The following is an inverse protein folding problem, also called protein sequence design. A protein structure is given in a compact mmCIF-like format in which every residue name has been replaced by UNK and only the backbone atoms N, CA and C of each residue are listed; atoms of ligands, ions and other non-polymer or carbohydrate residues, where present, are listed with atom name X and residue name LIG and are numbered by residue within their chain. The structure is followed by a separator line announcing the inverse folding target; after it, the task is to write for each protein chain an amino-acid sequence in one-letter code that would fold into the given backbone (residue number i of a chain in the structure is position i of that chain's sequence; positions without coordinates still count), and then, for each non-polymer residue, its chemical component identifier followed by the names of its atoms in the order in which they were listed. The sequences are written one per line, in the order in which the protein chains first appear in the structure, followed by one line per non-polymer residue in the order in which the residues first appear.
data_IF_427906206442
#
_entry.id   IF_427906206442
#
_cell.length_a   1.000
_cell.length_b   1.000
_cell.length_c   1.000
_cell.angle_alpha   90.00
_cell.angle_beta   90.00
_cell.angle_gamma   90.00
#
_symmetry.space_group_name_H-M   'P 1'
#
loop_
_entity.id
_entity.type
_entity.pdbx_description
1 polymer ?
#
# COMPACT_ATOMS: atom_id res chain seq x y z
N UNK A 1 44.77 -15.17 7.43
CA UNK A 1 44.64 -15.85 6.90
C UNK A 1 42.79 -15.65 6.60
N UNK A 2 42.32 -15.26 5.36
CA UNK A 2 40.88 -14.74 4.79
C UNK A 2 40.11 -15.32 5.38
N UNK A 3 39.33 -15.68 6.10
CA UNK A 3 37.61 -16.10 6.70
C UNK A 3 36.51 -16.02 5.13
N UNK A 4 37.04 -16.49 3.99
CA UNK A 4 36.05 -16.52 3.03
C UNK A 4 34.46 -17.19 3.65
N UNK A 5 33.80 -16.40 4.03
CA UNK A 5 32.54 -16.63 4.41
C UNK A 5 31.84 -17.31 3.36
N UNK A 6 31.85 -18.54 3.23
CA UNK A 6 30.68 -19.79 2.31
C UNK A 6 29.77 -19.48 2.64
N UNK A 7 28.48 -19.26 2.13
CA UNK A 7 27.21 -18.81 2.00
C UNK A 7 26.72 -20.38 2.20
N UNK A 8 25.71 -20.24 3.04
CA UNK A 8 25.05 -21.53 3.79
C UNK A 8 24.20 -22.18 2.53
N UNK A 9 23.76 -23.33 2.21
CA UNK A 9 22.79 -23.75 1.35
C UNK A 9 21.63 -22.93 1.32
N UNK A 10 20.93 -22.05 0.11
CA UNK A 10 19.79 -21.68 0.57
C UNK A 10 19.54 -19.95 1.01
N UNK A 11 20.63 -19.32 1.29
CA UNK A 11 20.39 -17.84 0.87
C UNK A 11 21.04 -17.27 -0.14
N UNK A 12 19.60 -17.04 -0.75
CA UNK A 12 19.71 -15.94 -2.08
C UNK A 12 20.74 -14.93 -1.74
N UNK A 13 22.05 -15.08 -2.17
CA UNK A 13 23.21 -13.99 -2.29
C UNK A 13 22.42 -12.93 -2.99
N UNK A 14 21.93 -11.80 -2.72
CA UNK A 14 21.21 -11.08 -3.66
C UNK A 14 22.54 -10.00 -4.42
N UNK A 15 22.80 -9.91 -5.63
CA UNK A 15 24.22 -9.53 -6.53
C UNK A 15 23.81 -8.05 -5.83
N UNK A 16 25.14 -7.00 -5.99
CA UNK A 16 25.53 -6.12 -5.31
C UNK A 16 24.44 -4.93 -6.76
N UNK A 17 24.16 -5.65 -7.85
CA UNK A 17 23.31 -4.36 -8.57
C UNK A 17 21.71 -4.87 -7.90
N UNK A 18 21.70 -5.87 -7.73
CA UNK A 18 20.06 -5.90 -7.43
C UNK A 18 19.59 -5.19 -5.75
N UNK A 19 20.87 -4.99 -4.88
CA UNK A 19 20.91 -4.40 -3.57
C UNK A 19 20.90 -2.78 -4.01
N UNK A 20 21.75 -2.52 -4.93
CA UNK A 20 22.01 -0.98 -5.15
C UNK A 20 20.31 -0.72 -5.73
N UNK A 21 19.79 -1.25 -6.93
CA UNK A 21 18.61 -1.49 -7.12
C UNK A 21 17.35 -1.33 -5.80
N UNK A 22 17.26 -1.90 -5.20
CA UNK A 22 16.40 -2.38 -3.69
C UNK A 22 16.50 -0.77 -3.18
N UNK A 23 18.12 -0.14 -2.56
CA UNK A 23 18.27 1.16 -2.41
C UNK A 23 17.79 2.06 -2.81
N UNK A 24 17.52 1.94 -4.10
CA UNK A 24 16.91 3.43 -4.88
C UNK A 24 15.58 3.69 -4.92
N UNK A 25 14.73 2.52 -4.45
CA UNK A 25 13.49 2.23 -4.24
C UNK A 25 13.00 2.58 -3.23
N UNK A 26 14.14 2.33 -2.28
CA UNK A 26 14.06 3.45 -0.63
C UNK A 26 14.08 4.36 -0.37
N UNK A 27 14.71 5.08 -1.06
CA UNK A 27 14.78 7.05 -1.03
C UNK A 27 13.91 7.55 -1.04
N UNK A 28 14.34 8.49 -0.16
CA UNK A 28 13.38 9.80 -0.10
C UNK A 28 12.90 10.49 -1.66
N UNK A 29 11.55 10.70 -1.91
CA UNK A 29 11.75 11.64 -3.02
C UNK A 29 11.50 12.85 -2.90
N UNK A 30 12.28 13.63 -3.57
CA UNK A 30 12.03 15.53 -3.12
C UNK A 30 10.37 15.56 -3.26
N UNK A 31 10.07 16.82 -2.77
CA UNK A 31 8.71 17.05 -2.39
C UNK A 31 8.50 17.81 -3.79
N UNK A 32 9.25 18.34 -4.14
CA UNK A 32 8.86 19.27 -5.26
C UNK A 32 8.28 18.54 -6.75
N UNK A 33 9.22 16.68 -6.57
CA UNK A 33 8.74 16.25 -7.55
C UNK A 33 7.33 15.52 -7.62
N UNK A 34 6.79 15.38 -6.73
CA UNK A 34 5.78 14.96 -6.73
C UNK A 34 4.26 16.08 -6.89
N UNK A 35 5.02 17.55 -5.86
CA UNK A 35 3.95 18.34 -6.39
C UNK A 35 3.92 18.65 -7.78
N UNK A 36 4.39 18.47 -8.47
CA UNK A 36 5.02 18.87 -10.11
C UNK A 36 3.60 18.05 -11.20
N UNK A 37 2.96 17.33 -10.59
CA UNK A 37 1.83 16.76 -10.78
C UNK A 37 0.17 17.55 -10.73
N UNK A 38 -0.02 17.40 -12.01
CA UNK A 38 -1.24 18.33 -12.63
C UNK A 38 -2.22 17.49 -11.89
N UNK A 39 -3.51 18.39 -10.95
CA UNK A 39 -4.75 17.75 -10.81
C UNK A 39 -4.87 16.39 -11.01
N UNK A 40 -5.59 16.68 -12.47
CA UNK A 40 -5.60 15.82 -13.33
C UNK A 40 -4.71 14.19 -13.66
N UNK A 41 -3.51 14.95 -13.47
CA UNK A 41 -2.34 13.72 -13.13
C UNK A 41 -2.26 13.05 -11.46
N UNK A 42 -3.07 14.28 -10.76
CA UNK A 42 -3.02 13.34 -9.07
C UNK A 42 -3.92 12.36 -9.34
N UNK A 43 -5.43 12.45 -9.90
CA UNK A 43 -6.39 11.39 -9.91
C UNK A 43 -5.97 10.60 -10.27
N UNK A 44 -5.26 10.71 -12.05
CA UNK A 44 -4.75 9.05 -12.95
C UNK A 44 -3.85 8.67 -11.64
N UNK A 45 -2.98 9.24 -11.27
CA UNK A 45 -2.23 8.23 -10.02
C UNK A 45 -2.92 7.31 -9.27
N UNK A 46 -3.55 7.83 -8.45
CA UNK A 46 -4.64 7.43 -7.51
C UNK A 46 -5.46 6.50 -8.08
N UNK A 47 -6.13 6.76 -9.19
CA UNK A 47 -6.90 5.85 -10.09
C UNK A 47 -6.41 4.38 -10.23
N UNK A 48 -4.49 4.39 -10.65
CA UNK A 48 -3.57 3.62 -11.13
C UNK A 48 -3.44 2.87 -9.87
N UNK A 49 -3.16 3.80 -9.00
CA UNK A 49 -2.42 2.78 -7.23
C UNK A 49 -3.60 1.94 -6.77
N UNK A 50 -5.44 2.48 -7.33
CA UNK A 50 -6.08 1.57 -6.43
C UNK A 50 -6.59 0.78 -7.48
N UNK A 51 -6.55 0.59 -8.32
CA UNK A 51 -6.23 -0.40 -9.21
C UNK A 51 -5.43 -1.47 -9.58
N UNK A 52 -4.12 -1.20 -9.10
CA UNK A 52 -2.89 -1.64 -8.96
C UNK A 52 -2.87 -2.65 -7.87
N UNK A 53 -3.27 -1.44 -6.30
CA UNK A 53 -3.30 -2.10 -5.07
C UNK A 53 -4.35 -3.98 -5.34
N UNK A 54 -5.65 -3.48 -5.44
CA UNK A 54 -6.92 -4.12 -5.55
C UNK A 54 -6.37 -5.53 -6.44
N UNK A 55 -5.72 -5.35 -7.30
CA UNK A 55 -5.21 -6.89 -8.39
C UNK A 55 -4.01 -7.69 -7.43
N UNK A 56 -3.64 -6.79 -6.82
CA UNK A 56 -2.19 -7.36 -6.29
C UNK A 56 -3.18 -8.82 -4.52
N UNK A 57 -4.14 -7.47 -4.36
CA UNK A 57 -5.14 -8.24 -3.45
C UNK A 57 -5.97 -9.43 -4.01
N UNK A 58 -6.64 -9.29 -4.74
CA UNK A 58 -7.19 -10.51 -5.37
C UNK A 58 -6.09 -11.45 -5.60
N UNK A 59 -5.21 -11.15 -6.22
CA UNK A 59 -4.40 -12.74 -6.57
C UNK A 59 -3.64 -12.95 -5.29
N UNK A 60 -3.45 -12.10 -4.31
CA UNK A 60 -2.49 -13.19 -2.96
C UNK A 60 -3.91 -13.81 -2.03
N UNK A 61 -5.13 -13.35 -2.55
CA UNK A 61 -6.43 -14.01 -1.70
C UNK A 61 -6.38 -15.68 -2.70
N UNK A 62 -6.53 -15.40 -4.26
CA UNK A 62 -6.36 -16.87 -5.21
C UNK A 62 -5.30 -17.70 -4.90
N UNK A 63 -3.73 -17.02 -4.78
CA UNK A 63 -3.11 -17.86 -3.93
C UNK A 63 -3.07 -18.93 -2.79
N UNK A 64 -3.63 -17.67 -2.06
CA UNK A 64 -4.00 -18.23 -0.59
C UNK A 64 -5.07 -19.77 -0.63
N UNK A 65 -5.79 -20.07 -1.46
CA UNK A 65 -6.96 -20.68 -1.92
C UNK A 65 -6.19 -21.88 -2.27
N UNK A 66 -5.98 -23.12 -1.79
CA UNK A 66 -5.33 -24.47 -1.93
C UNK A 66 -6.35 -25.08 -2.86
N UNK A 67 -7.35 -25.19 -3.48
CA UNK A 67 -8.51 -26.01 -4.35
C UNK A 67 -7.76 -25.13 -5.53
N UNK A 68 -6.68 -25.64 -6.06
CA UNK A 68 -6.69 -25.41 -7.68
C UNK A 68 -7.36 -26.15 -8.94
N UNK A 69 -8.68 -25.44 -8.53
CA UNK A 69 -9.86 -25.78 -9.36
C UNK A 69 -8.82 -25.08 -11.24
N UNK A 70 -9.13 -25.68 -12.51
CA UNK A 70 -9.14 -24.81 -13.24
C UNK A 70 -9.48 -23.46 -13.51
N UNK A 71 -10.52 -23.50 -12.78
CA UNK A 71 -10.88 -22.05 -12.83
C UNK A 71 -10.38 -21.38 -12.58
N UNK A 72 -9.57 -21.43 -10.91
CA UNK A 72 -9.09 -20.63 -10.37
C UNK A 72 -7.71 -20.18 -10.85
N UNK A 73 -7.54 -21.08 -11.91
CA UNK A 73 -5.87 -20.60 -13.23
C UNK A 73 -6.47 -19.66 -14.07
N UNK A 74 -7.86 -20.42 -14.70
CA UNK A 74 -7.85 -18.91 -15.36
C UNK A 74 -8.15 -17.84 -14.95
N UNK A 75 -8.54 -17.64 -13.96
CA UNK A 75 -8.97 -16.42 -12.77
C UNK A 75 -7.84 -15.57 -12.48
N UNK A 76 -6.28 -16.06 -12.11
CA UNK A 76 -5.07 -16.09 -12.20
C UNK A 76 -4.45 -15.42 -13.25
N UNK A 77 -4.87 -16.15 -13.75
CA UNK A 77 -3.83 -15.43 -15.78
C UNK A 77 -5.12 -14.10 -16.06
N UNK A 78 -5.74 -14.43 -15.85
CA UNK A 78 -7.04 -12.68 -16.16
C UNK A 78 -6.16 -11.77 -15.38
N UNK A 79 -5.82 -11.92 -13.86
CA UNK A 79 -5.65 -11.04 -12.60
C UNK A 79 -5.08 -10.41 -13.40
N UNK A 80 -3.15 -11.39 -14.06
CA UNK A 80 -2.20 -11.11 -14.16
C UNK A 80 -1.92 -10.61 -15.50
N UNK A 81 -2.47 -10.63 -16.04
CA UNK A 81 -2.97 -9.77 -17.65
C UNK A 81 -3.24 -8.53 -17.40
N UNK A 82 -4.18 -8.64 -16.40
CA UNK A 82 -5.19 -6.93 -16.29
C UNK A 82 -4.06 -5.95 -15.69
N UNK A 83 -3.31 -7.26 -14.82
CA UNK A 83 -2.20 -6.46 -13.74
C UNK A 83 -0.88 -5.96 -14.99
N UNK A 84 -0.51 -6.63 -15.95
CA UNK A 84 0.08 -6.23 -16.93
C UNK A 84 0.12 -5.37 -17.90
N UNK A 85 -1.28 -4.75 -18.22
CA UNK A 85 -2.08 -3.98 -18.92
C UNK A 85 -1.90 -2.80 -18.63
N UNK A 86 -1.52 -2.48 -17.08
CA UNK A 86 -1.99 -1.53 -16.52
C UNK A 86 -0.33 -0.64 -17.04
N UNK A 87 0.68 -1.26 -17.29
CA UNK A 87 2.33 -0.72 -16.71
C UNK A 87 2.66 -1.08 -18.70
N UNK A 88 1.42 -1.24 -19.87
CA UNK A 88 2.16 -1.34 -20.95
C UNK A 88 1.95 -0.17 -21.79
N UNK A 89 0.85 0.79 -21.23
CA UNK A 89 0.84 2.01 -22.44
C UNK A 89 0.18 3.22 -20.87
N UNK A 90 1.21 3.22 -19.85
CA UNK A 90 0.18 4.14 -19.10
C UNK A 90 0.04 5.68 -19.52
N UNK A 91 -0.94 6.63 -18.77
CA UNK A 91 -0.48 7.85 -19.47
C UNK A 91 0.41 8.70 -19.02
N UNK A 92 0.24 9.90 -19.55
CA UNK A 92 2.05 10.63 -19.36
C UNK A 92 2.80 10.89 -17.67
N UNK A 93 1.34 11.07 -16.98
CA UNK A 93 1.60 11.53 -15.59
C UNK A 93 2.12 10.11 -14.62
N UNK A 94 1.19 9.42 -15.12
CA UNK A 94 1.30 7.83 -14.72
C UNK A 94 2.51 7.12 -14.65
N UNK A 95 2.78 7.14 -16.28
CA UNK A 95 4.00 6.60 -17.03
C UNK A 95 5.49 7.35 -15.63
N UNK A 96 5.85 8.57 -15.65
CA UNK A 96 6.06 9.55 -15.08
C UNK A 96 6.32 9.04 -13.44
N UNK A 97 5.44 8.88 -12.91
CA UNK A 97 4.96 8.59 -11.74
C UNK A 97 5.94 7.08 -11.57
N UNK A 98 5.10 6.24 -11.91
CA UNK A 98 5.94 4.80 -12.13
C UNK A 98 7.29 4.37 -12.14
N UNK A 99 7.85 5.59 -12.69
CA UNK A 99 9.61 5.51 -13.01
C UNK A 99 10.23 6.58 -11.81
N UNK A 100 9.43 7.41 -11.19
CA UNK A 100 9.89 7.74 -10.05
C UNK A 100 9.88 7.01 -9.22
N UNK A 101 8.94 6.31 -8.63
CA UNK A 101 8.95 5.40 -7.58
C UNK A 101 9.54 3.86 -8.12
N UNK A 102 10.19 3.58 -9.29
CA UNK A 102 10.53 2.22 -9.74
C UNK A 102 9.03 1.57 -9.61
N UNK A 103 8.05 1.77 -10.07
CA UNK A 103 6.52 0.70 -9.63
C UNK A 103 7.31 -0.50 -10.77
N UNK A 104 6.79 -1.41 -10.31
CA UNK A 104 6.63 -2.85 -11.12
C UNK A 104 5.53 -3.94 -10.91
N UNK A 105 4.85 -4.43 -12.49
CA UNK A 105 3.61 -5.24 -12.43
C UNK A 105 3.95 -6.39 -11.05
N UNK A 106 4.75 -6.80 -10.87
CA UNK A 106 5.55 -7.88 -9.60
C UNK A 106 5.83 -7.37 -8.44
N UNK A 107 4.78 -6.37 -7.76
CA UNK A 107 5.57 -5.56 -6.49
C UNK A 107 5.25 -7.09 -5.53
N UNK A 108 6.43 -6.89 -4.65
CA UNK A 108 6.10 -7.84 -3.49
C UNK A 108 5.20 -8.07 -2.74
N UNK A 109 4.50 -8.91 -2.16
CA UNK A 109 3.37 -9.09 -1.32
C UNK A 109 3.54 -7.90 -0.46
N UNK A 110 5.20 -8.62 0.25
CA UNK A 110 5.57 -8.01 1.91
C UNK A 110 5.22 -6.25 1.36
N UNK A 111 5.69 -5.74 0.68
CA UNK A 111 6.07 -4.33 0.32
C UNK A 111 4.18 -3.51 0.23
N UNK A 112 3.14 -4.68 -0.42
CA UNK A 112 1.69 -4.17 0.02
C UNK A 112 1.08 -4.29 0.80
N UNK A 113 1.25 -5.52 1.60
CA UNK A 113 0.59 -5.62 2.99
C UNK A 113 1.26 -4.67 3.86
N UNK A 114 2.70 -4.26 4.20
CA UNK A 114 2.99 -3.31 5.15
C UNK A 114 2.39 -1.98 4.70
N UNK A 115 1.96 -1.31 3.45
CA UNK A 115 1.68 -0.16 2.70
C UNK A 115 0.35 -0.45 3.23
N UNK A 116 -0.60 -1.75 2.96
CA UNK A 116 -2.33 -1.40 3.11
C UNK A 116 -1.97 -1.10 5.49
N UNK A 117 -1.12 -2.03 5.97
CA UNK A 117 -1.43 -1.78 7.30
C UNK A 117 -0.81 -0.23 7.88
N UNK A 118 0.05 0.82 7.04
CA UNK A 118 0.18 1.79 7.19
C UNK A 118 -1.03 2.78 6.88
N UNK A 119 -1.70 2.41 5.66
CA UNK A 119 -2.37 3.19 5.08
C UNK A 119 -3.94 3.25 6.14
N UNK A 120 -4.36 1.96 6.53
CA UNK A 120 -5.21 1.61 7.81
C UNK A 120 -5.11 2.40 8.90
N UNK A 121 -3.85 2.25 9.13
CA UNK A 121 -3.49 3.07 10.50
C UNK A 121 -3.22 4.93 10.96
N UNK A 122 -3.20 4.98 9.62
CA UNK A 122 -3.34 6.66 9.42
C UNK A 122 -4.78 7.03 9.00
N UNK A 123 -5.23 6.44 8.16
CA UNK A 123 -7.15 6.73 8.21
C UNK A 123 -7.76 6.25 9.51
N UNK A 124 -7.29 5.29 10.10
CA UNK A 124 -7.92 5.50 11.44
C UNK A 124 -7.82 6.40 12.40
N UNK A 125 -6.17 6.86 12.80
CA UNK A 125 -5.58 7.76 13.07
C UNK A 125 -6.43 9.28 13.13
N UNK A 126 -6.54 9.51 11.75
CA UNK A 126 -7.26 10.98 10.60
C UNK A 126 -8.74 10.43 11.75
N UNK A 127 -9.64 9.18 11.15
CA UNK A 127 -10.90 9.37 11.37
C UNK A 127 -11.27 9.85 13.44
N UNK A 128 -10.52 8.74 14.21
CA UNK A 128 -10.23 9.37 15.76
C UNK A 128 -10.13 10.70 16.39
N UNK A 129 -9.13 11.42 15.75
CA UNK A 129 -9.01 12.69 15.53
C UNK A 129 -9.72 13.50 15.30
N UNK A 130 -10.41 13.49 13.50
CA UNK A 130 -11.57 14.14 13.50
C UNK A 130 -12.71 13.77 14.44
N UNK A 131 -13.24 12.56 14.94
CA UNK A 131 -14.09 12.57 15.62
C UNK A 131 -14.11 13.11 17.45
N UNK A 132 -12.55 13.43 17.72
CA UNK A 132 -12.38 13.80 18.74
C UNK A 132 -12.06 15.38 18.54
N UNK A 133 -11.70 16.27 17.46
CA UNK A 133 -11.63 17.42 17.37
C UNK A 133 -13.59 17.83 17.41
N UNK A 134 -14.17 16.89 16.56
CA UNK A 134 -15.86 17.43 16.27
C UNK A 134 -16.24 16.63 17.49
N UNK A 135 -16.50 16.07 18.32
CA UNK A 135 -16.82 15.80 19.94
C UNK A 135 -16.30 16.57 21.07
N UNK A 136 -14.87 17.41 20.76
CA UNK A 136 -14.96 18.16 21.91
C UNK A 136 -15.72 19.64 21.31
N UNK A 137 -16.03 19.84 19.41
CA UNK A 137 -16.67 20.82 19.46
C UNK A 137 -18.59 20.74 20.20
N UNK A 138 -18.84 18.97 19.85
CA UNK A 138 -20.51 18.80 20.74
C UNK A 138 -20.06 19.29 21.88
N UNK A 139 -18.90 18.60 22.46
CA UNK A 139 -19.24 18.91 24.40
C UNK A 139 -18.87 20.03 24.79
N UNK A 140 -18.70 21.15 23.98
CA UNK A 140 -18.61 22.84 24.65
C UNK A 140 -20.05 22.64 24.37
N UNK A 141 -20.64 22.23 23.60
CA UNK A 141 -22.50 22.50 23.33
C UNK A 141 -23.25 21.68 24.38
N UNK A 142 -22.46 20.16 25.50
CA UNK A 142 -23.15 19.31 25.40
C UNK A 142 -22.09 18.69 26.54
N UNK A 143 -22.22 19.18 27.62
CA UNK A 143 -20.66 18.47 28.17
C UNK A 143 -21.60 17.02 29.09
N UNK A 144 -22.51 16.19 28.66
CA UNK A 144 -22.42 15.29 29.30
C UNK A 144 -22.91 14.14 27.57
N UNK A 145 -22.16 14.50 26.65
CA UNK A 145 -22.13 13.86 25.82
C UNK A 145 -20.84 13.22 25.66
N UNK A 146 -19.89 13.31 26.33
CA UNK A 146 -18.43 12.23 26.74
C UNK A 146 -18.48 11.49 27.16
N UNK A 147 -19.41 10.87 27.60
CA UNK A 147 -19.96 9.49 28.28
C UNK A 147 -20.32 8.24 27.02
N UNK A 148 -19.24 7.85 26.61
CA UNK A 148 -19.77 6.56 25.75
C UNK A 148 -18.77 5.47 25.53
N UNK A 149 -19.29 3.99 25.63
CA UNK A 149 -18.26 3.00 25.86
C UNK A 149 -17.02 2.47 25.18
N UNK A 150 -15.82 2.62 25.56
CA UNK A 150 -15.04 2.51 24.52
C UNK A 150 -14.82 0.93 24.30
N UNK A 151 -15.83 0.09 24.98
CA UNK A 151 -15.34 -1.42 24.24
C UNK A 151 -15.94 -1.87 23.71
N UNK A 152 -16.49 -1.19 22.73
CA UNK A 152 -17.24 -1.91 21.65
C UNK A 152 -16.73 -1.79 20.53
N UNK A 153 -15.99 -0.36 20.26
CA UNK A 153 -15.24 0.17 18.89
C UNK A 153 -13.90 -0.59 18.90
N UNK A 154 -13.37 -0.95 20.13
CA UNK A 154 -11.94 -1.92 20.07
C UNK A 154 -12.26 -3.10 19.38
N UNK A 155 -13.34 -4.34 19.67
CA UNK A 155 -13.60 -5.52 19.10
C UNK A 155 -13.77 -5.17 17.96
N UNK A 156 -14.91 -3.96 17.29
CA UNK A 156 -14.63 -3.52 15.76
C UNK A 156 -13.72 -3.49 14.63
N UNK A 157 -12.51 -2.93 15.91
CA UNK A 157 -11.19 -2.54 14.97
C UNK A 157 -10.55 -3.71 14.78
N UNK A 158 -10.94 -4.71 16.00
CA UNK A 158 -9.96 -5.94 15.60
C UNK A 158 -10.47 -6.99 14.96
N UNK A 159 -12.01 -6.62 14.65
CA UNK A 159 -12.95 -7.61 13.28
C UNK A 159 -12.05 -7.08 12.19
N UNK A 160 -12.37 -6.05 11.96
CA UNK A 160 -12.16 -5.19 10.89
C UNK A 160 -10.36 -5.18 10.36
N UNK A 161 -9.56 -5.33 11.28
CA UNK A 161 -8.24 -5.97 10.65
C UNK A 161 -8.13 -7.10 10.65
N UNK A 162 -8.77 -8.26 10.72
CA UNK A 162 -9.08 -9.27 10.11
C UNK A 162 -9.94 -9.75 8.75
N UNK A 163 -10.73 -8.71 8.65
CA UNK A 163 -11.80 -8.33 7.29
C UNK A 163 -10.26 -7.96 6.19
N UNK A 164 -10.13 -8.98 4.62
CA UNK A 164 -9.69 -9.13 4.02
C UNK A 164 -10.31 -7.79 2.98
N UNK A 165 -9.44 -6.72 2.67
CA UNK A 165 -9.92 -5.44 2.21
C UNK A 165 -10.32 -5.46 1.01
N UNK A 166 -12.03 -5.07 1.03
CA UNK A 166 -12.74 -5.05 -0.39
C UNK A 166 -11.86 -4.23 -1.20
N UNK A 167 -12.31 -3.90 -2.63
CA UNK A 167 -11.55 -2.80 -3.78
C UNK A 167 -12.57 -1.71 -3.35
N UNK A 168 -13.57 -1.67 -2.97
CA UNK A 168 -14.06 -0.44 -2.24
C UNK A 168 -13.43 0.12 -1.27
N UNK A 169 -13.25 -0.14 -0.73
CA UNK A 169 -12.43 0.25 0.70
C UNK A 169 -10.94 0.45 0.16
N UNK A 170 -10.38 -0.20 -0.75
CA UNK A 170 -9.31 -0.03 -1.40
C UNK A 170 -9.09 1.80 -1.61
N UNK A 171 -9.71 1.79 -2.55
CA UNK A 171 -10.34 3.00 -3.70
C UNK A 171 -10.90 3.87 -2.55
N UNK A 172 -11.27 4.07 -1.65
CA UNK A 172 -11.63 5.12 -0.80
C UNK A 172 -10.86 5.77 -0.23
N UNK A 173 -9.60 4.46 0.49
CA UNK A 173 -8.35 4.78 1.33
C UNK A 173 -7.76 5.40 0.50
N UNK A 174 -7.24 4.86 -0.84
CA UNK A 174 -6.32 5.84 -1.67
C UNK A 174 -7.07 6.77 -2.11
N UNK A 175 -7.96 7.41 -1.75
CA UNK A 175 -8.26 8.60 -2.70
C UNK A 175 -8.53 9.95 -1.34
N UNK A 176 -8.35 9.23 -0.41
CA UNK A 176 -8.68 10.00 1.31
C UNK A 176 -7.01 10.76 1.32
N UNK A 177 -6.00 10.07 0.41
CA UNK A 177 -4.42 10.63 0.66
C UNK A 177 -4.15 10.96 -0.52
N UNK A 178 -3.44 12.19 -0.35
CA UNK A 178 -2.80 12.78 -1.46
C UNK A 178 -1.41 12.28 -2.24
N UNK A 179 -1.18 12.35 -3.66
CA UNK A 179 -0.18 11.62 -4.08
C UNK A 179 1.09 11.68 -3.24
N UNK A 180 1.47 12.80 -2.75
CA UNK A 180 2.47 13.15 -2.04
C UNK A 180 2.71 11.96 -0.86
N UNK A 181 1.62 11.94 0.41
CA UNK A 181 1.71 10.99 1.08
C UNK A 181 1.68 9.22 0.54
N UNK A 182 0.91 9.06 -0.80
CA UNK A 182 0.85 7.59 -1.09
C UNK A 182 2.18 7.64 -1.74
N UNK A 183 3.26 8.19 -2.29
CA UNK A 183 4.61 7.70 -2.29
C UNK A 183 5.08 7.47 -1.23
N UNK A 184 5.35 8.44 -0.27
CA UNK A 184 6.13 8.26 0.84
C UNK A 184 5.55 7.11 1.94
N UNK A 185 3.92 6.88 2.09
CA UNK A 185 3.48 5.70 2.39
C UNK A 185 4.25 4.13 1.71
N UNK A 186 4.06 4.32 0.49
CA UNK A 186 4.91 3.11 -0.59
C UNK A 186 6.31 3.07 -0.36
N UNK A 187 7.61 4.10 0.36
CA UNK A 187 8.67 4.06 0.54
C UNK A 187 8.77 3.28 1.78
N UNK A 188 8.31 4.18 2.40
CA UNK A 188 8.37 3.24 3.85
C UNK A 188 7.65 2.09 4.14
N UNK A 189 6.84 1.91 3.12
CA UNK A 189 6.25 0.02 3.50
C UNK A 189 7.48 -0.97 2.75
N UNK A 190 7.91 -0.34 1.75
CA UNK A 190 9.78 -1.10 0.99
C UNK A 190 10.74 -0.65 2.48
N UNK A 191 10.70 -0.08 2.57
CA UNK A 191 11.71 0.01 3.81
C UNK A 191 11.52 -0.65 4.95
N UNK A 192 10.40 -1.38 5.86
CA UNK A 192 9.69 -2.35 6.49
C UNK A 192 9.88 -2.94 5.97
N UNK A 193 9.60 -3.76 4.99
CA UNK A 193 9.67 -4.95 3.78
C UNK A 193 11.41 -5.13 4.06
N UNK A 194 12.16 -4.27 4.13
CA UNK A 194 13.65 -4.76 3.44
C UNK A 194 13.88 -5.10 5.44
N UNK A 195 13.48 -4.44 6.25
CA UNK A 195 13.93 -4.35 7.44
C UNK A 195 14.99 -2.94 7.62
N UNK A 196 14.45 -2.19 6.86
CA UNK A 196 15.82 -0.47 7.21
C UNK A 196 15.30 -0.01 7.79
N UNK A 197 14.98 0.32 9.39
CA UNK A 197 14.82 1.16 10.46
C UNK A 197 15.67 2.26 11.18
#
# INVERSE_FOLDING_TARGET
MKLELVPKEGEKVLSEEEKERLRRRTRSIPPQALRAFSEAGQAQIKDFLARLIVLLVELQRDREHDDRAEYYERHVEKLEAQRAALFEQPPPEVARFIELLQLCPMEPWREIESLLDHLRHDDLWRTHRLKHETGIEAALDNPFLMQQDDGVEEERQEQRMQCRMTADEIDIMVRHFSVEELANQIINARRVAAGDF
#
